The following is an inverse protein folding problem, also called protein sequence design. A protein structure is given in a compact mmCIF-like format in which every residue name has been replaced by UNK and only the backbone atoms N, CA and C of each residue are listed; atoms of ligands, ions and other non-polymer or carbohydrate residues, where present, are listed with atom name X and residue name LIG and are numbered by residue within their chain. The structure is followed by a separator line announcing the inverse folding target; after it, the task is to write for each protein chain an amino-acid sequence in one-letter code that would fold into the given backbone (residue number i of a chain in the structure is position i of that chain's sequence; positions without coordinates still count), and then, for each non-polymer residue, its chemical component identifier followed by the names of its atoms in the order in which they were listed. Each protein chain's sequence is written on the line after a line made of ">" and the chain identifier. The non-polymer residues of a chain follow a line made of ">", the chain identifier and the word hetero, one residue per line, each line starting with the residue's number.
data_IF_918162678023
#
_entry.id   IF_918162678023
#
_cell.length_a   1.000
_cell.length_b   1.000
_cell.length_c   1.000
_cell.angle_alpha   90.00
_cell.angle_beta   90.00
_cell.angle_gamma   90.00
#
_symmetry.space_group_name_H-M   'P 1'
#
loop_
_entity.id
_entity.type
_entity.pdbx_description
1 polymer ?
#
# COMPACT_ATOMS: atom_id res chain seq x y z
N UNK A 1 12.59 -11.65 -11.92
CA UNK A 1 13.20 -11.28 -10.91
C UNK A 1 13.65 -11.64 -10.20
N UNK A 2 14.85 -12.16 -9.84
CA UNK A 2 15.34 -12.73 -8.81
C UNK A 2 15.40 -11.71 -7.33
N UNK A 3 15.18 -12.51 -6.22
CA UNK A 3 15.03 -12.01 -5.00
C UNK A 3 16.26 -11.84 -4.18
N UNK A 4 17.26 -11.19 -4.24
CA UNK A 4 18.51 -10.82 -3.70
C UNK A 4 18.78 -9.64 -3.44
N UNK A 5 20.16 -9.20 -2.51
CA UNK A 5 20.40 -7.67 -2.14
C UNK A 5 20.84 -6.57 -3.03
N UNK A 6 20.69 -7.01 -4.25
CA UNK A 6 20.69 -6.12 -5.54
C UNK A 6 19.12 -5.58 -5.86
N UNK A 7 18.02 -6.25 -5.31
CA UNK A 7 16.85 -5.58 -5.35
C UNK A 7 16.28 -4.59 -4.07
N UNK A 8 15.70 -4.02 -4.35
CA UNK A 8 15.24 -3.12 -3.17
C UNK A 8 13.24 -2.88 -3.45
N UNK A 9 13.00 -3.03 -2.20
CA UNK A 9 11.55 -2.90 -2.26
C UNK A 9 10.47 -2.01 -1.47
N UNK A 10 9.70 -1.41 -1.60
CA UNK A 10 9.03 -0.65 -0.71
C UNK A 10 7.64 -1.26 -0.13
N UNK A 11 7.70 -1.11 1.02
CA UNK A 11 6.06 -1.80 1.87
C UNK A 11 5.95 -1.19 2.71
N UNK A 12 4.70 -0.75 1.85
CA UNK A 12 3.24 0.68 2.54
C UNK A 12 2.69 -0.46 3.68
N UNK A 13 2.11 0.24 4.96
CA UNK A 13 1.89 -0.11 6.03
C UNK A 13 2.82 -1.40 6.74
N UNK A 14 3.95 -1.48 6.39
CA UNK A 14 4.89 -2.14 6.77
C UNK A 14 5.05 -2.15 8.25
N UNK A 15 4.86 -1.79 8.91
CA UNK A 15 5.35 -1.56 10.55
C UNK A 15 4.07 -3.11 11.15
N UNK A 16 3.18 -3.53 10.52
CA UNK A 16 2.30 -4.09 11.21
C UNK A 16 1.62 -5.40 10.19
N UNK A 17 1.14 -6.73 10.68
CA UNK A 17 0.31 -7.15 9.87
C UNK A 17 0.81 -7.80 8.54
N UNK A 18 0.05 -7.80 7.56
CA UNK A 18 0.11 -8.23 6.46
C UNK A 18 1.80 -8.29 5.97
N UNK A 19 2.30 -6.39 5.78
CA UNK A 19 3.20 -5.50 5.90
C UNK A 19 4.33 -5.66 6.44
N UNK A 20 4.14 -6.08 7.71
CA UNK A 20 5.59 -6.50 8.26
C UNK A 20 5.33 -7.90 8.02
N UNK A 21 5.07 -8.98 7.91
CA UNK A 21 5.21 -10.26 7.77
C UNK A 21 6.01 -10.28 5.93
N UNK A 22 5.20 -9.10 4.89
CA UNK A 22 6.03 -9.13 3.81
C UNK A 22 7.41 -8.58 3.88
N UNK A 23 7.62 -7.51 4.45
CA UNK A 23 8.90 -6.78 4.99
C UNK A 23 9.86 -7.77 5.44
N UNK A 24 9.63 -8.55 6.56
CA UNK A 24 10.22 -9.95 6.94
C UNK A 24 10.45 -10.93 5.54
N UNK A 25 9.47 -11.46 5.09
CA UNK A 25 9.70 -12.25 4.11
C UNK A 25 11.13 -12.05 2.74
N UNK A 26 10.62 -10.12 2.48
CA UNK A 26 11.22 -10.10 1.71
C UNK A 26 13.03 -9.97 2.05
N UNK A 27 13.42 -9.42 3.27
CA UNK A 27 14.69 -9.45 3.51
C UNK A 27 15.52 -10.56 3.66
N UNK A 28 14.24 -11.76 4.83
CA UNK A 28 14.50 -12.91 4.54
C UNK A 28 15.79 -13.59 3.10
N UNK A 29 15.24 -13.08 1.95
CA UNK A 29 15.62 -13.49 0.72
C UNK A 29 16.46 -12.66 -0.18
N UNK A 30 17.06 -11.32 1.10
CA UNK A 30 18.21 -10.47 0.73
C UNK A 30 17.92 -9.45 0.55
N UNK A 31 16.52 -9.52 0.20
CA UNK A 31 15.76 -7.48 -0.65
C UNK A 31 16.20 -6.75 0.74
N UNK A 32 17.01 -5.48 -0.12
CA UNK A 32 16.94 -4.22 1.13
C UNK A 32 15.57 -3.87 1.02
N UNK A 33 14.91 -3.42 1.95
CA UNK A 33 13.41 -3.11 2.11
C UNK A 33 13.34 -1.74 2.95
N UNK A 34 12.26 -0.86 2.20
CA UNK A 34 12.09 0.83 3.23
C UNK A 34 10.50 0.08 3.36
N UNK A 35 10.45 0.39 4.65
CA UNK A 35 8.64 0.19 5.79
C UNK A 35 8.47 2.10 5.40
N UNK A 36 6.96 2.13 4.91
CA UNK A 36 6.29 3.15 4.87
C UNK A 36 5.29 2.79 6.20
N UNK A 37 4.82 3.56 7.02
CA UNK A 37 3.94 3.41 7.90
C UNK A 37 3.98 4.45 8.60
N UNK A 38 2.60 5.35 9.19
CA UNK A 38 2.63 6.65 10.33
C UNK A 38 3.27 5.62 12.09
N UNK A 39 3.36 4.50 11.92
CA UNK A 39 3.39 4.54 13.39
C UNK A 39 5.00 3.77 13.80
N UNK A 40 5.99 5.12 14.17
CA UNK A 40 7.20 5.57 14.18
C UNK A 40 7.52 3.90 15.20
N UNK A 41 7.53 4.07 16.19
CA UNK A 41 7.81 2.92 17.05
C UNK A 41 7.50 1.88 16.77
N UNK A 42 6.78 1.00 15.88
CA UNK A 42 6.92 -0.27 15.45
C UNK A 42 7.47 -0.20 14.31
N UNK A 43 7.73 0.74 12.88
CA UNK A 43 8.19 1.01 11.71
C UNK A 43 9.86 0.74 12.65
N UNK A 44 10.17 1.53 13.23
CA UNK A 44 11.54 1.65 13.65
C UNK A 44 12.17 0.29 14.17
N UNK A 45 11.28 -0.73 14.93
CA UNK A 45 11.85 -1.88 15.76
C UNK A 45 11.51 -2.87 14.52
N UNK A 46 10.96 -2.65 13.56
CA UNK A 46 10.30 -3.68 12.83
C UNK A 46 11.54 -3.34 11.33
N UNK A 47 12.22 -2.16 10.82
CA UNK A 47 13.45 -2.13 9.96
C UNK A 47 14.45 -2.14 10.73
N UNK A 48 14.73 -1.92 12.16
CA UNK A 48 15.86 -2.27 12.76
C UNK A 48 15.89 -4.58 12.84
N UNK A 49 15.13 -4.86 13.07
CA UNK A 49 15.00 -6.13 13.01
C UNK A 49 15.54 -6.72 11.87
N UNK A 50 14.73 -6.47 10.35
CA UNK A 50 15.29 -6.88 9.41
C UNK A 50 16.99 -6.05 8.42
N UNK A 51 17.61 -5.20 8.97
CA UNK A 51 18.33 -4.34 8.76
C UNK A 51 17.98 -3.33 7.35
N UNK A 52 16.68 -2.66 7.59
CA UNK A 52 15.60 -2.20 6.54
C UNK A 52 15.58 -0.84 6.98
N UNK A 53 15.10 0.25 6.15
CA UNK A 53 15.10 1.71 6.53
C UNK A 53 13.53 1.84 6.81
N UNK A 54 12.84 2.41 8.09
CA UNK A 54 11.83 3.17 8.32
C UNK A 54 12.07 4.58 7.39
N UNK A 55 10.07 4.90 7.30
CA UNK A 55 10.23 5.99 6.53
C UNK A 55 8.49 6.45 7.26
N UNK A 56 8.32 7.67 8.18
CA UNK A 56 6.99 7.64 8.60
C UNK A 56 6.41 8.52 7.45
N UNK A 57 5.66 7.53 6.88
CA UNK A 57 4.40 7.93 5.52
C UNK A 57 3.27 7.91 5.89
N UNK A 58 2.41 9.10 5.73
CA UNK A 58 1.24 9.39 5.30
C UNK A 58 0.34 8.74 4.28
N UNK A 59 0.17 7.49 3.24
CA UNK A 59 -0.27 7.59 2.17
C UNK A 59 -1.54 8.38 1.50
N UNK A 60 -1.61 8.90 2.40
CA UNK A 60 -2.87 10.19 1.80
C UNK A 60 -2.27 11.63 1.55
N UNK A 61 -1.05 11.34 2.23
CA UNK A 61 -0.04 13.11 1.49
C UNK A 61 0.95 12.96 0.52
N UNK A 62 0.73 13.95 -0.35
CA UNK A 62 1.84 13.72 -1.06
C UNK A 62 3.20 14.01 -0.84
N UNK A 63 3.41 14.89 -0.02
CA UNK A 63 4.63 15.40 0.62
C UNK A 63 5.22 14.46 1.59
N UNK A 64 4.74 13.31 2.12
CA UNK A 64 5.33 12.52 2.87
C UNK A 64 5.12 10.92 2.04
N UNK A 65 4.99 10.85 0.71
CA UNK A 65 5.16 9.79 0.23
C UNK A 65 6.30 9.97 -1.35
N UNK A 66 6.43 11.22 -0.80
CA UNK A 66 7.44 11.47 -1.74
C UNK A 66 8.83 11.50 -0.36
N UNK A 67 8.65 12.62 -0.03
CA UNK A 67 9.63 11.84 1.04
C UNK A 67 10.43 10.96 1.68
N UNK A 68 8.99 9.69 1.57
CA UNK A 68 9.37 8.47 2.09
C UNK A 68 10.15 7.99 0.67
N UNK A 69 10.00 8.06 -0.49
CA UNK A 69 10.46 7.51 -1.45
C UNK A 69 12.12 8.19 -1.48
N UNK A 70 11.98 9.01 -0.99
CA UNK A 70 13.75 10.04 -1.46
C UNK A 70 14.20 9.00 -0.74
N UNK A 71 14.04 8.92 0.98
CA UNK A 71 14.46 8.70 2.10
C UNK A 71 14.77 6.64 1.55
N UNK A 72 14.02 5.72 0.95
CA UNK A 72 14.06 4.84 0.77
C UNK A 72 15.23 4.85 0.14
N UNK A 73 15.11 5.42 -1.68
CA UNK A 73 16.09 5.66 -2.66
C UNK A 73 17.67 6.17 -1.94
N UNK A 74 17.48 6.92 -1.02
CA UNK A 74 19.03 7.50 -0.83
C UNK A 74 19.70 6.42 0.36
N UNK A 75 19.12 5.64 0.72
CA UNK A 75 19.36 4.42 1.19
C UNK A 75 19.88 3.21 0.66
N UNK A 76 18.92 2.76 -0.46
CA UNK A 76 19.00 1.12 -0.85
C UNK A 76 18.95 1.27 -2.34
N UNK A 77 18.68 2.59 -3.45
CA UNK A 77 18.54 2.61 -4.26
C UNK A 77 17.01 2.47 -4.37
N UNK A 78 16.30 2.85 -6.58
CA UNK A 78 15.58 2.97 -7.06
C UNK A 78 14.75 1.33 -6.55
N UNK A 79 13.78 1.32 -5.98
CA UNK A 79 13.18 0.20 -5.74
C UNK A 79 12.50 -0.48 -7.11
N UNK A 80 12.39 -2.05 -7.23
CA UNK A 80 11.92 -2.57 -7.84
C UNK A 80 10.57 -3.07 -7.40
N UNK A 81 10.44 -3.60 -6.42
CA UNK A 81 9.38 -4.22 -5.83
C UNK A 81 8.60 -3.26 -4.98
N UNK A 82 7.27 -2.76 -4.71
CA UNK A 82 6.16 -1.61 -4.01
C UNK A 82 5.14 -3.50 -3.58
N UNK A 83 5.20 -2.80 -2.64
CA UNK A 83 3.95 -3.76 -1.66
C UNK A 83 2.91 -3.18 -1.09
N UNK A 84 1.85 -2.47 -1.66
CA UNK A 84 0.93 -2.07 -0.86
C UNK A 84 -0.06 -2.83 -0.08
N UNK A 85 0.43 -2.44 1.08
CA UNK A 85 -0.42 -3.49 2.59
C UNK A 85 -1.10 -2.23 2.89
N UNK A 86 -0.98 -0.76 3.25
CA UNK A 86 -1.49 0.28 3.71
C UNK A 86 -2.75 0.49 3.78
N UNK A 87 -3.35 0.32 4.86
CA UNK A 87 -4.97 0.16 4.64
C UNK A 87 -6.16 0.00 6.11
N UNK A 88 -6.71 0.54 6.28
CA UNK A 88 -7.82 0.41 7.29
C UNK A 88 -9.59 -0.03 6.87
N UNK A 89 -10.37 -0.02 7.85
CA UNK A 89 -11.41 -0.45 7.44
C UNK A 89 -12.81 0.27 8.65
N UNK A 90 -13.64 0.24 8.68
CA UNK A 90 -14.46 0.48 9.72
C UNK A 90 -15.84 -0.84 9.50
N UNK A 91 -16.94 -1.01 10.42
CA UNK A 91 -18.02 -1.44 9.89
C UNK A 91 -19.34 -0.34 10.43
N UNK A 92 -19.75 0.50 9.99
CA UNK A 92 -20.98 1.33 10.07
C UNK A 92 -22.08 1.03 8.65
N UNK A 93 -22.65 0.98 8.98
CA UNK A 93 -24.23 0.58 8.00
C UNK A 93 -24.57 2.00 7.47
N UNK A 94 -24.92 1.91 6.71
CA UNK A 94 -25.67 2.56 5.57
C UNK A 94 -26.23 3.52 5.82
N UNK A 95 -27.48 3.38 7.04
CA UNK A 95 -28.14 3.53 7.35
C UNK A 95 -28.20 2.88 8.42
N UNK A 96 -28.50 3.15 10.04
CA UNK A 96 -29.28 2.42 10.98
C UNK A 96 -30.14 3.30 11.70
N UNK A 97 -30.95 2.47 12.41
CA UNK A 97 -31.80 2.81 13.85
C UNK A 97 -31.48 2.52 15.14
N UNK A 98 -31.14 3.62 15.67
CA UNK A 98 -30.68 3.70 17.28
C UNK A 98 -31.94 2.29 18.07
N UNK A 99 -32.10 1.13 18.98
CA UNK A 99 -33.07 0.72 19.34
C UNK A 99 -33.69 1.14 20.09
N UNK A 100 -32.60 2.76 21.12
CA UNK A 100 -33.31 3.04 22.55
C UNK A 100 -34.19 4.12 22.16
N UNK A 101 -33.44 4.64 21.43
CA UNK A 101 -33.99 5.95 20.90
C UNK A 101 -35.28 6.36 20.08
N UNK A 102 -35.03 5.85 19.15
CA UNK A 102 -35.50 5.05 17.54
C UNK A 102 -34.99 6.03 16.66
N UNK A 103 -33.92 6.86 17.01
CA UNK A 103 -33.42 8.17 16.35
C UNK A 103 -32.77 6.98 14.95
N UNK A 104 -32.53 8.07 13.77
CA UNK A 104 -32.23 7.07 12.77
C UNK A 104 -31.25 8.02 12.04
N UNK A 105 -29.67 7.47 11.34
CA UNK A 105 -29.03 7.95 11.22
C UNK A 105 -28.11 7.88 10.17
N UNK A 106 -27.53 8.27 9.00
CA UNK A 106 -26.76 7.80 7.57
C UNK A 106 -25.41 7.50 8.23
N UNK A 107 -24.97 6.64 7.39
CA UNK A 107 -23.12 6.45 7.03
C UNK A 107 -22.88 8.02 7.38
N UNK A 108 -21.25 8.72 8.62
CA UNK A 108 -20.56 9.49 8.35
C UNK A 108 -19.68 9.93 6.72
N UNK A 109 -19.67 10.31 6.07
CA UNK A 109 -19.41 10.68 4.95
C UNK A 109 -17.60 11.01 4.65
N UNK A 110 -17.71 11.68 5.66
CA UNK A 110 -16.16 11.91 5.96
C UNK A 110 -15.46 10.26 6.23
N UNK A 111 -16.08 9.65 7.26
CA UNK A 111 -15.60 8.38 7.21
C UNK A 111 -15.53 7.18 6.34
N UNK A 112 -16.11 7.28 5.32
CA UNK A 112 -16.46 6.70 4.06
C UNK A 112 -15.54 7.74 3.18
N UNK A 113 -15.19 8.89 2.66
CA UNK A 113 -14.08 9.67 2.39
C UNK A 113 -12.43 9.12 2.74
N UNK A 114 -12.31 9.05 4.10
CA UNK A 114 -11.00 8.23 4.70
C UNK A 114 -10.58 7.03 4.54
N UNK A 115 -11.81 6.13 4.69
CA UNK A 115 -11.57 4.56 3.89
C UNK A 115 -11.09 4.81 1.93
N UNK A 116 -11.61 6.01 1.45
CA UNK A 116 -11.19 5.78 0.01
C UNK A 116 -9.75 6.39 0.31
N UNK A 117 -9.34 7.59 0.46
CA UNK A 117 -8.39 8.37 0.69
C UNK A 117 -7.53 7.32 1.06
N UNK A 118 -7.55 6.59 2.46
CA UNK A 118 -6.28 5.70 2.55
C UNK A 118 -6.00 4.29 1.35
N UNK A 119 -7.34 3.78 1.40
CA UNK A 119 -7.30 2.12 1.21
C UNK A 119 -6.79 2.10 -0.29
N UNK A 120 -7.47 3.38 -1.60
CA UNK A 120 -7.43 3.24 -2.76
C UNK A 120 -6.72 4.52 -3.35
N UNK A 121 -6.95 5.51 -2.74
CA UNK A 121 -6.52 6.92 -3.68
C UNK A 121 -4.50 7.16 -3.21
N UNK A 122 -4.05 6.78 -1.49
CA UNK A 122 -3.05 5.86 -1.26
C UNK A 122 -2.72 5.19 -2.51
N UNK A 123 -3.37 3.94 -2.18
CA UNK A 123 -2.30 3.08 -2.83
C UNK A 123 -2.19 3.42 -4.27
N UNK A 124 -2.95 3.92 -4.95
CA UNK A 124 -2.15 4.31 -6.27
C UNK A 124 -1.37 5.47 -6.58
N UNK A 125 -1.33 6.57 -5.41
CA UNK A 125 -0.14 7.45 -4.97
C UNK A 125 1.04 6.93 -5.20
N UNK A 126 0.95 5.98 -4.31
CA UNK A 126 2.71 5.39 -4.13
C UNK A 126 3.09 4.51 -5.12
N UNK A 127 1.65 3.74 -5.84
CA UNK A 127 1.68 2.59 -7.10
C UNK A 127 2.25 3.80 -8.07
N UNK A 128 1.62 5.10 -8.61
CA UNK A 128 2.33 5.78 -9.68
C UNK A 128 3.67 6.36 -9.45
N UNK A 129 3.84 6.73 -8.52
CA UNK A 129 5.36 7.27 -7.56
C UNK A 129 6.58 6.24 -7.72
N UNK A 130 6.30 4.88 -7.54
CA UNK A 130 7.15 3.69 -7.75
C UNK A 130 7.10 3.54 -9.08
N UNK A 131 5.66 3.12 -10.05
CA UNK A 131 6.31 3.16 -11.71
C UNK A 131 6.91 3.96 -11.99
N UNK A 132 6.49 5.54 -12.24
CA UNK A 132 7.44 6.73 -12.74
C UNK A 132 9.10 6.37 -12.47
N UNK A 133 9.47 5.86 -11.29
CA UNK A 133 11.14 5.81 -10.56
C UNK A 133 11.56 4.25 -11.27
N UNK A 134 10.48 3.17 -11.77
CA UNK A 134 11.08 1.82 -12.24
C UNK A 134 11.25 1.99 -13.86
N UNK A 135 10.23 2.99 -14.46
CA UNK A 135 10.41 3.35 -15.47
C UNK A 135 12.09 3.89 -16.06
N UNK A 136 12.73 4.25 -15.22
CA UNK A 136 14.08 4.78 -15.10
C UNK A 136 15.12 4.45 -14.96
N UNK A 137 14.72 2.52 -15.05
CA UNK A 137 15.66 1.87 -14.48
C UNK A 137 16.04 1.02 -15.47
N UNK A 138 17.28 0.39 -15.67
CA UNK A 138 17.43 -0.38 -17.24
C UNK A 138 16.52 -1.88 -16.85
N UNK A 139 16.31 -1.82 -18.06
CA UNK A 139 15.23 -3.31 -17.39
C UNK A 139 15.86 -4.90 -17.32
N UNK A 140 15.47 -5.99 -16.60
CA UNK A 140 16.20 -6.82 -15.99
C UNK A 140 16.36 -8.01 -17.11
N UNK A 141 16.73 -9.41 -16.55
CA UNK A 141 17.27 -10.26 -18.01
C UNK A 141 16.04 -10.46 -19.18
N UNK A 142 14.76 -10.50 -18.41
CA UNK A 142 13.59 -10.89 -19.19
C UNK A 142 12.72 -9.62 -19.61
N UNK A 143 12.91 -8.64 -19.25
CA UNK A 143 12.63 -7.18 -19.89
C UNK A 143 11.93 -6.62 -18.98
N UNK A 144 11.64 -7.04 -17.67
CA UNK A 144 11.02 -6.39 -16.01
C UNK A 144 11.75 -5.33 -15.70
N UNK A 145 11.23 -4.00 -15.44
CA UNK A 145 11.69 -2.93 -14.65
C UNK A 145 11.48 -3.56 -13.13
N UNK A 146 10.52 -4.13 -12.62
CA UNK A 146 9.85 -4.01 -11.43
C UNK A 146 8.64 -4.83 -11.20
N UNK A 147 8.23 -5.55 -10.04
CA UNK A 147 7.05 -5.70 -9.61
C UNK A 147 6.10 -4.46 -8.75
N UNK A 148 4.55 -4.87 -8.63
CA UNK A 148 4.02 -3.98 -7.99
C UNK A 148 2.89 -4.85 -7.90
N UNK A 149 2.74 -5.22 -6.09
CA UNK A 149 1.64 -5.69 -5.88
C UNK A 149 0.59 -5.25 -4.23
N UNK A 150 -0.40 -4.92 -5.26
CA UNK A 150 -1.69 -4.50 -4.04
C UNK A 150 -2.43 -5.37 -3.70
N UNK A 151 -2.82 -5.11 -1.83
CA UNK A 151 -3.78 -5.98 -1.03
C UNK A 151 -5.11 -5.44 -1.10
N UNK A 152 -5.76 -6.44 -2.29
CA UNK A 152 -7.36 -6.23 -2.52
C UNK A 152 -7.90 -6.73 -0.98
N UNK A 153 -9.19 -7.46 -1.62
CA UNK A 153 -10.22 -8.45 -0.55
C UNK A 153 -11.09 -9.05 -0.88
N UNK A 154 -11.32 -9.80 -0.31
CA UNK A 154 -12.79 -10.47 -0.87
C UNK A 154 -13.77 -9.76 -0.43
N UNK A 155 -13.77 -8.78 0.23
CA UNK A 155 -14.80 -8.04 0.67
C UNK A 155 -14.99 -7.05 -0.72
N UNK A 156 -13.92 -7.04 -2.09
CA UNK A 156 -14.47 -6.30 -2.97
C UNK A 156 -15.71 -6.72 -4.00
N UNK A 157 -15.73 -8.33 -3.46
CA UNK A 157 -16.91 -8.73 -4.13
C UNK A 157 -17.85 -9.25 -3.04
N UNK A 158 -17.75 -9.58 -2.14
CA UNK A 158 -18.24 -10.12 -1.15
C UNK A 158 -18.31 -9.42 0.46
N UNK A 159 -18.71 -8.52 0.04
CA UNK A 159 -18.51 -7.90 1.38
C UNK A 159 -19.60 -7.71 2.79
N UNK A 160 -19.27 -7.52 3.70
CA UNK A 160 -20.44 -8.03 5.14
C UNK A 160 -20.83 -6.42 5.47
N UNK A 161 -21.94 -7.18 6.21
CA UNK A 161 -22.79 -5.84 6.75
C UNK A 161 -21.70 -4.57 7.14
N UNK A 162 -21.99 -3.36 7.00
CA UNK A 162 -21.17 -2.14 7.51
C UNK A 162 -19.58 -2.43 6.86
N UNK A 163 -19.34 -2.68 5.65
CA UNK A 163 -18.63 -2.74 5.13
C UNK A 163 -18.93 -1.88 3.54
N UNK A 164 -19.39 -1.32 3.38
CA UNK A 164 -19.72 -0.63 2.04
C UNK A 164 -18.95 0.59 1.72
N UNK A 165 -18.13 1.14 2.55
CA UNK A 165 -16.90 2.07 2.14
C UNK A 165 -15.87 1.08 2.02
N UNK A 166 -15.29 0.14 3.04
CA UNK A 166 -13.92 -1.08 2.52
C UNK A 166 -14.13 -1.94 0.96
N UNK A 167 -15.41 -2.20 1.02
CA UNK A 167 -15.51 -2.76 -0.09
C UNK A 167 -15.37 -1.98 -1.86
N UNK A 168 -16.14 -0.71 -1.43
CA UNK A 168 -15.62 0.00 -2.56
C UNK A 168 -14.43 0.49 -2.72
N UNK A 169 -13.54 0.42 -2.01
CA UNK A 169 -12.17 0.92 -1.82
C UNK A 169 -11.71 -0.36 -2.20
N UNK A 170 -11.62 -1.69 -1.82
CA UNK A 170 -11.00 -2.65 -2.57
C UNK A 170 -11.53 -3.02 -3.77
N UNK A 171 -12.72 -2.56 -4.18
CA UNK A 171 -12.99 -2.66 -5.45
C UNK A 171 -12.44 -2.11 -6.60
N UNK A 172 -11.95 -1.22 -6.08
CA UNK A 172 -11.29 0.21 -6.57
C UNK A 172 -9.88 -0.42 -7.34
N UNK A 173 -9.29 -0.72 -6.03
CA UNK A 173 -8.05 -1.93 -6.01
C UNK A 173 -8.26 -2.92 -6.65
N UNK A 174 -9.06 -3.57 -7.12
CA UNK A 174 -9.20 -4.77 -8.07
C UNK A 174 -9.48 -4.11 -9.40
N UNK A 175 -10.22 -3.06 -9.35
CA UNK A 175 -10.62 -2.23 -10.54
C UNK A 175 -9.71 -1.67 -11.90
N UNK A 176 -8.93 -1.20 -10.55
CA UNK A 176 -7.73 -0.44 -11.34
C UNK A 176 -6.42 -1.32 -11.56
N UNK A 177 -6.12 -2.53 -11.44
CA UNK A 177 -5.06 -3.12 -11.39
C UNK A 177 -4.77 -3.61 -12.71
N UNK A 178 -5.69 -3.86 -13.53
CA UNK A 178 -5.66 -4.51 -14.67
C UNK A 178 -5.52 -3.42 -15.95
N UNK A 179 -6.32 -1.83 -15.46
CA UNK A 179 -5.85 -1.03 -16.38
C UNK A 179 -4.37 -0.45 -16.74
N UNK A 180 -3.74 -0.46 -15.23
CA UNK A 180 -2.48 0.02 -14.72
C UNK A 180 -1.60 -1.23 -15.14
N UNK A 181 -2.01 -2.32 -15.69
CA UNK A 181 -0.92 -3.12 -16.09
C UNK A 181 -0.84 -3.00 -17.50
N UNK A 182 -2.32 -2.58 -18.28
CA UNK A 182 -1.86 -2.22 -19.55
C UNK A 182 -1.55 -1.12 -19.89
N UNK A 183 -1.32 -0.26 -18.96
CA UNK A 183 -0.52 1.29 -19.16
C UNK A 183 0.99 1.00 -19.01
N UNK A 184 1.40 0.32 -18.50
CA UNK A 184 2.71 0.09 -18.34
C UNK A 184 3.31 -1.18 -19.21
N UNK A 185 2.31 -2.19 -19.61
CA UNK A 185 2.84 -3.62 -20.39
C UNK A 185 3.92 -3.07 -22.23
N UNK A 186 4.00 -1.99 -22.40
CA UNK A 186 4.95 -1.60 -23.30
C UNK A 186 6.06 -1.42 -22.66
N UNK A 187 6.55 -1.05 -20.78
CA UNK A 187 7.41 -0.58 -20.58
C UNK A 187 8.38 -1.33 -19.44
N UNK A 188 8.33 -3.06 -19.57
CA UNK A 188 8.31 -4.05 -19.02
C UNK A 188 8.00 -4.20 -17.85
#
# INVERSE_FOLDING_TARGET
>A
MKLDNTVSAVVTGGASGLGEATARALAAQGVKVAIFDMNEAKGEEVAKAIDGVFCKVNVTSDEDVDAGFEKARAAHGQERILVNCAGTGNAVKTASRDKASGETKHFPLDAFDKIIQINLVGTFRCLAKSAKGMLDLEPLEHGERGAIVNTASVAAEDGQMGQAAYSASKGGVVGMTLPIARDLMGEG
#
